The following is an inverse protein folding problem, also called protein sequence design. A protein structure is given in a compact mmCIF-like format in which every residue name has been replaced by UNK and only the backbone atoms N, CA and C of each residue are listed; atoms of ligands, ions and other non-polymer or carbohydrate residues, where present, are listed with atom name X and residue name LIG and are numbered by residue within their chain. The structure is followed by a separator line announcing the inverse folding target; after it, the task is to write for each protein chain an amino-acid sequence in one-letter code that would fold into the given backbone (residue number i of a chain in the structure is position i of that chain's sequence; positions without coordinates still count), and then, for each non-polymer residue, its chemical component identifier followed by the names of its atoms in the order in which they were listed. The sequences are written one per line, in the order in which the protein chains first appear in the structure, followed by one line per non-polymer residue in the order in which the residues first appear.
data_IF_525401771025
#
_entry.id   IF_525401771025
#
_cell.length_a   1.000
_cell.length_b   1.000
_cell.length_c   1.000
_cell.angle_alpha   90.00
_cell.angle_beta   90.00
_cell.angle_gamma   90.00
#
_symmetry.space_group_name_H-M   'P 1'
#
loop_
_entity.id
_entity.type
_entity.pdbx_description
1 polymer ?
#
# COMPACT_ATOMS: atom_id res chain seq x y z
N UNK A 1 -13.40 30.33 0.15
CA UNK A 1 -12.49 28.81 0.85
C UNK A 1 -12.55 28.81 1.97
N UNK A 2 -12.75 27.67 2.94
CA UNK A 2 -12.97 27.87 4.42
C UNK A 2 -11.69 27.26 4.88
N UNK A 3 -11.18 28.15 5.70
CA UNK A 3 -9.49 27.60 5.94
C UNK A 3 -9.93 26.66 7.38
N UNK A 4 -8.80 25.45 7.07
CA UNK A 4 -8.84 23.82 8.03
C UNK A 4 -7.22 24.60 9.06
N UNK A 5 -7.91 24.34 10.43
CA UNK A 5 -6.72 24.83 11.17
C UNK A 5 -6.00 24.06 11.32
N UNK A 6 -4.74 24.15 11.72
CA UNK A 6 -3.67 23.09 12.19
C UNK A 6 -3.87 21.77 12.62
N UNK A 7 -4.22 21.88 13.79
CA UNK A 7 -5.09 20.23 14.37
C UNK A 7 -5.89 19.62 13.33
N UNK A 8 -6.21 20.35 12.42
CA UNK A 8 -7.69 19.38 11.73
C UNK A 8 -6.88 18.84 10.54
N UNK A 9 -5.86 19.33 9.86
CA UNK A 9 -5.23 19.12 8.99
C UNK A 9 -3.92 18.12 9.46
N UNK A 10 -3.82 18.22 10.64
CA UNK A 10 -2.41 17.39 11.78
C UNK A 10 -3.31 15.61 11.46
N UNK A 11 -4.94 15.71 11.78
CA UNK A 11 -5.71 14.62 12.04
C UNK A 11 -5.92 13.97 11.29
N UNK A 12 -5.78 14.81 9.76
CA UNK A 12 -6.19 13.82 8.87
C UNK A 12 -4.63 13.36 8.08
N UNK A 13 -3.92 14.21 7.88
CA UNK A 13 -2.86 13.38 8.17
C UNK A 13 -2.24 12.03 8.51
N UNK A 14 -2.59 12.27 10.00
CA UNK A 14 -2.50 11.00 10.71
C UNK A 14 -3.69 9.64 10.24
N UNK A 15 -4.74 10.47 10.09
CA UNK A 15 -5.58 9.40 9.81
C UNK A 15 -5.40 9.03 8.31
N UNK A 16 -4.57 9.35 7.58
CA UNK A 16 -4.16 8.90 5.74
C UNK A 16 -2.85 7.76 6.62
N UNK A 17 -2.05 8.27 7.30
CA UNK A 17 -1.11 7.79 7.79
C UNK A 17 -1.85 6.48 8.57
N UNK A 18 -2.20 6.52 8.87
CA UNK A 18 -3.17 5.13 9.94
C UNK A 18 -3.41 4.05 9.00
N UNK A 19 -4.38 4.56 7.46
CA UNK A 19 -4.55 4.09 6.67
C UNK A 19 -3.60 3.40 5.30
N UNK A 20 -2.39 3.60 5.86
CA UNK A 20 -1.15 3.35 5.14
C UNK A 20 -0.50 2.06 5.54
N UNK A 21 -0.93 2.56 6.91
CA UNK A 21 0.61 1.88 7.91
C UNK A 21 -0.34 0.71 8.77
N UNK A 22 0.22 -0.37 7.53
CA UNK A 22 -0.39 -2.13 7.50
C UNK A 22 0.23 -2.97 7.63
N UNK A 23 -0.03 -3.99 7.77
CA UNK A 23 0.72 -5.40 7.50
C UNK A 23 2.44 -5.47 6.99
N UNK A 24 2.19 -4.61 5.56
CA UNK A 24 3.15 -4.56 4.68
C UNK A 24 4.54 -3.58 4.87
N UNK A 25 3.79 -2.68 5.23
CA UNK A 25 4.69 -1.07 5.90
C UNK A 25 5.52 -1.36 7.57
N UNK A 26 5.00 -3.00 8.28
CA UNK A 26 6.16 -3.77 9.33
C UNK A 26 7.06 -4.59 9.02
N UNK A 27 6.58 -5.27 8.06
CA UNK A 27 7.47 -6.58 7.43
C UNK A 27 8.44 -6.30 6.09
N UNK A 28 8.03 -5.46 5.49
CA UNK A 28 9.12 -5.49 4.13
C UNK A 28 10.14 -4.11 4.72
N UNK A 29 9.79 -3.26 5.49
CA UNK A 29 11.56 -1.94 5.91
C UNK A 29 12.24 -3.23 6.73
N UNK A 30 11.98 -3.53 7.93
CA UNK A 30 12.78 -4.30 8.84
C UNK A 30 13.43 -5.48 7.60
N UNK A 31 12.71 -6.11 7.42
CA UNK A 31 13.17 -7.06 5.72
C UNK A 31 14.25 -6.62 5.15
N UNK A 32 14.31 -6.15 4.51
CA UNK A 32 15.04 -4.88 3.66
C UNK A 32 16.11 -5.09 4.68
N UNK A 33 15.95 -4.05 5.38
CA UNK A 33 17.33 -3.64 6.09
C UNK A 33 18.15 -5.23 6.73
N UNK A 34 17.91 -5.91 7.06
CA UNK A 34 18.28 -7.17 7.43
C UNK A 34 18.75 -7.94 6.05
N UNK A 35 18.34 -7.87 4.46
CA UNK A 35 18.96 -8.68 3.24
C UNK A 35 19.95 -7.18 2.88
N UNK A 36 19.80 -6.21 3.18
CA UNK A 36 20.70 -4.95 2.51
C UNK A 36 22.25 -4.74 3.36
N UNK A 37 21.83 -5.36 5.13
CA UNK A 37 22.76 -5.14 5.49
C UNK A 37 23.42 -3.30 5.44
N UNK A 38 24.84 -3.32 5.11
CA UNK A 38 25.58 -1.99 4.98
C UNK A 38 24.85 -1.28 3.98
N UNK A 39 23.94 -1.93 2.79
CA UNK A 39 23.83 -0.81 1.98
C UNK A 39 22.55 -0.75 2.10
N UNK A 40 21.63 -0.71 3.65
CA UNK A 40 20.49 -0.10 3.66
C UNK A 40 20.07 0.75 3.55
N UNK A 41 21.32 2.13 3.48
CA UNK A 41 20.85 3.17 3.22
C UNK A 41 20.41 3.97 1.78
N UNK A 42 21.09 2.77 0.53
CA UNK A 42 20.57 2.95 -0.61
C UNK A 42 19.24 2.72 -0.80
N UNK A 43 19.15 1.32 -0.12
CA UNK A 43 18.13 1.11 -0.11
C UNK A 43 16.68 1.04 0.27
N UNK A 44 17.14 2.25 1.18
CA UNK A 44 15.81 2.41 1.97
C UNK A 44 15.46 4.00 0.98
N UNK A 45 16.34 4.18 0.92
CA UNK A 45 15.98 5.72 -0.55
C UNK A 45 15.78 4.83 -1.75
N UNK A 46 15.45 4.56 -2.33
CA UNK A 46 14.49 3.22 -3.04
C UNK A 46 13.11 2.75 -3.18
N UNK A 47 13.27 2.19 -1.50
CA UNK A 47 11.86 1.70 -0.99
C UNK A 47 10.93 3.24 -0.47
N UNK A 48 11.82 4.39 -0.09
CA UNK A 48 10.71 5.26 0.28
C UNK A 48 10.17 5.88 -0.84
N UNK A 49 10.80 6.05 -2.24
CA UNK A 49 10.71 6.62 -3.22
C UNK A 49 9.06 5.80 -3.84
N UNK A 50 9.37 4.24 -3.71
CA UNK A 50 8.22 3.36 -3.86
C UNK A 50 6.90 3.56 -2.69
N UNK A 51 7.57 3.36 -1.88
CA UNK A 51 5.94 3.21 -0.28
C UNK A 51 6.25 4.30 -0.35
N UNK A 52 6.50 5.28 -0.15
CA UNK A 52 6.27 6.67 0.09
C UNK A 52 5.83 7.79 -0.58
N UNK A 53 6.70 7.66 -1.72
CA UNK A 53 6.52 9.16 -3.30
C UNK A 53 5.37 8.38 -4.03
N UNK A 54 5.41 7.54 -4.48
CA UNK A 54 4.25 7.40 -5.40
C UNK A 54 2.70 6.77 -4.98
N UNK A 55 2.76 6.69 -3.17
CA UNK A 55 1.35 6.73 -3.19
C UNK A 55 0.86 8.46 -2.47
N UNK A 56 1.76 9.26 -2.22
CA UNK A 56 1.22 10.47 -2.17
C UNK A 56 1.44 10.99 -3.47
N UNK A 57 2.09 11.35 -4.59
CA UNK A 57 1.73 10.77 -5.88
C UNK A 57 0.41 10.44 -6.39
N UNK A 58 -0.33 9.72 -5.82
CA UNK A 58 -1.41 8.70 -5.65
C UNK A 58 -2.39 9.90 -5.37
N UNK A 59 -2.19 10.23 -4.14
CA UNK A 59 -3.14 10.59 -3.38
C UNK A 59 -2.96 12.02 -4.09
N UNK A 60 -2.12 13.20 -4.31
CA UNK A 60 -2.34 14.16 -5.42
C UNK A 60 -3.05 14.13 -6.76
N UNK A 61 -3.07 13.03 -7.60
CA UNK A 61 -3.35 12.50 -8.63
C UNK A 61 -4.89 12.48 -8.57
N UNK A 62 -5.60 11.37 -7.61
CA UNK A 62 -6.61 11.61 -7.03
C UNK A 62 -7.63 12.73 -6.86
N UNK A 63 -6.64 13.67 -5.86
CA UNK A 63 -6.95 15.30 -5.48
C UNK A 63 -7.48 15.65 -6.74
N UNK A 64 -6.47 15.77 -7.55
CA UNK A 64 -6.63 16.87 -9.04
C UNK A 64 -7.40 16.45 -10.01
N UNK A 65 -7.76 15.01 -9.74
CA UNK A 65 -9.28 14.57 -10.60
C UNK A 65 -10.21 14.19 -10.21
N UNK A 66 -10.29 14.56 -8.81
CA UNK A 66 -11.89 14.52 -8.17
C UNK A 66 -11.79 12.91 -7.84
N UNK A 67 -11.66 12.22 -8.27
CA UNK A 67 -11.98 10.43 -8.05
C UNK A 67 -11.64 9.66 -8.69
N UNK A 68 -11.29 7.89 -8.29
CA UNK A 68 -10.77 7.14 -9.00
C UNK A 68 -11.35 7.22 -10.52
N UNK A 69 -13.17 7.08 -10.32
CA UNK A 69 -13.77 6.50 -11.38
C UNK A 69 -13.09 7.84 -12.45
N UNK A 70 -13.17 9.10 -12.28
CA UNK A 70 -12.81 10.08 -12.92
C UNK A 70 -11.45 10.17 -13.70
N UNK A 71 -10.53 9.83 -13.06
CA UNK A 71 -9.31 9.04 -13.59
C UNK A 71 -9.09 8.10 -14.36
N UNK A 72 -9.87 7.38 -14.20
CA UNK A 72 -9.98 6.22 -14.76
C UNK A 72 -10.83 6.35 -16.46
N UNK A 73 -11.72 7.08 -16.24
CA UNK A 73 -12.96 7.66 -17.33
C UNK A 73 -11.72 8.35 -18.55
N UNK A 74 -10.79 8.49 -17.60
CA UNK A 74 -9.81 9.51 -19.06
C UNK A 74 -9.11 8.02 -20.07
N UNK A 75 -9.08 7.25 -19.77
CA UNK A 75 -8.65 6.15 -20.93
C UNK A 75 -9.97 5.70 -21.18
N UNK A 76 -11.13 5.23 -20.83
CA UNK A 76 -11.80 5.28 -21.54
C UNK A 76 -13.56 4.98 -20.85
N UNK A 77 -14.55 4.83 -21.24
CA UNK A 77 -15.86 5.14 -20.11
C UNK A 77 -15.74 3.86 -19.50
N UNK A 78 -15.92 2.57 -20.14
CA UNK A 78 -15.70 1.03 -19.71
C UNK A 78 -14.66 1.15 -18.87
N UNK A 79 -13.49 1.38 -18.98
CA UNK A 79 -12.17 1.79 -18.25
C UNK A 79 -12.36 2.37 -16.65
N UNK A 80 -13.35 3.39 -16.63
CA UNK A 80 -13.49 3.89 -15.69
C UNK A 80 -14.32 3.44 -14.41
N UNK A 81 -14.77 2.32 -14.40
CA UNK A 81 -16.09 0.99 -14.22
C UNK A 81 -14.83 -0.31 -13.51
N UNK A 82 -14.73 -0.48 -14.62
CA UNK A 82 -13.65 -1.98 -14.87
C UNK A 82 -12.39 -1.85 -13.58
N UNK A 83 -11.89 -0.52 -14.16
CA UNK A 83 -10.03 -0.97 -13.70
C UNK A 83 -10.39 -0.50 -12.05
N UNK A 84 -11.16 0.61 -11.44
CA UNK A 84 -11.59 0.41 -10.01
C UNK A 84 -12.00 -0.28 -9.53
N UNK A 85 -13.00 -1.34 -10.21
CA UNK A 85 -13.52 -2.46 -9.39
C UNK A 85 -12.93 -3.45 -9.27
N UNK A 86 -11.56 -3.72 -10.50
CA UNK A 86 -10.63 -5.01 -10.18
C UNK A 86 -9.72 -4.58 -8.83
N UNK A 87 -9.72 -2.89 -8.48
CA UNK A 87 -8.80 -2.83 -7.67
C UNK A 87 -9.37 -2.29 -6.31
N UNK A 88 -10.67 -2.21 -6.43
CA UNK A 88 -11.12 -2.32 -5.20
C UNK A 88 -11.42 -3.55 -4.16
N UNK A 89 -11.84 -4.73 -5.38
CA UNK A 89 -12.15 -6.12 -4.95
C UNK A 89 -10.43 -6.62 -4.86
N UNK A 90 -9.38 -6.36 -5.32
CA UNK A 90 -8.07 -7.01 -5.10
C UNK A 90 -8.07 -6.32 -3.83
N UNK A 91 -7.36 -4.87 -3.61
CA UNK A 91 -6.97 -4.09 -2.46
C UNK A 91 -7.51 -4.21 -1.13
N UNK A 92 -8.96 -4.59 -1.37
CA UNK A 92 -9.94 -4.59 -0.50
C UNK A 92 -10.26 -6.65 0.06
N UNK A 93 -11.31 -6.54 -0.37
CA UNK A 93 -11.70 -8.06 0.38
C UNK A 93 -11.03 -9.22 -0.22
N UNK A 94 -10.15 -9.12 -1.45
CA UNK A 94 -9.34 -10.11 -1.93
C UNK A 94 -7.94 -10.48 -1.74
N UNK A 95 -7.26 -9.47 -1.24
CA UNK A 95 -5.86 -9.60 -0.82
C UNK A 95 -5.19 -8.62 0.36
N UNK A 96 -5.96 -7.52 0.39
CA UNK A 96 -5.07 -6.33 1.49
C UNK A 96 -5.90 -6.58 2.71
N UNK A 97 -7.05 -6.53 3.15
CA UNK A 97 -7.73 -6.93 3.84
C UNK A 97 -7.35 -8.72 4.69
N UNK A 98 -7.89 -9.62 4.42
CA UNK A 98 -7.43 -10.69 4.44
C UNK A 98 -5.80 -11.24 5.23
N UNK A 99 -4.82 -10.62 3.93
CA UNK A 99 -3.74 -10.06 4.87
C UNK A 99 -3.43 -9.79 6.16
N UNK A 100 -3.91 -8.60 6.01
CA UNK A 100 -3.82 -7.58 6.97
C UNK A 100 -4.41 -8.61 8.98
N UNK A 101 -5.64 -9.16 8.43
CA UNK A 101 -6.03 -10.37 9.41
C UNK A 101 -4.89 -11.83 9.52
N UNK A 102 -4.62 -12.28 9.00
CA UNK A 102 -3.83 -13.46 9.08
C UNK A 102 -2.50 -12.49 9.84
N UNK A 103 -2.11 -11.43 9.18
CA UNK A 103 -0.49 -11.20 9.79
C UNK A 103 -0.80 -10.54 11.23
N UNK A 104 -1.72 -10.03 11.60
CA UNK A 104 -2.28 -9.74 13.28
C UNK A 104 -2.42 -11.14 13.93
N UNK A 105 -2.48 -11.99 13.52
CA UNK A 105 -3.08 -13.43 13.94
C UNK A 105 -1.43 -13.77 14.13
N UNK A 106 -0.61 -14.05 13.55
CA UNK A 106 0.32 -14.75 13.17
C UNK A 106 1.51 -14.05 14.32
N UNK A 107 1.17 -12.67 14.35
CA UNK A 107 2.39 -11.50 15.15
C UNK A 107 1.65 -11.12 16.31
N UNK A 108 0.72 -11.95 16.58
CA UNK A 108 -0.05 -11.89 17.86
C UNK A 108 -0.32 -12.99 18.45
N UNK A 109 -1.71 -13.45 18.72
CA UNK A 109 -1.86 -15.04 19.20
C UNK A 109 -0.68 -16.24 18.70
N UNK A 110 -0.77 -16.05 17.21
CA UNK A 110 0.01 -17.19 16.91
C UNK A 110 1.58 -17.74 17.02
N UNK A 111 2.56 -15.74 18.11
CA UNK A 111 3.81 -16.39 18.59
C UNK A 111 3.27 -16.87 20.03
N UNK A 112 2.17 -16.68 20.88
CA UNK A 112 1.91 -16.86 21.95
C UNK A 112 1.76 -18.46 21.88
N UNK A 113 0.98 -18.86 20.76
CA UNK A 113 0.26 -20.05 20.73
C UNK A 113 0.89 -20.52 19.75
N UNK A 114 2.56 -21.32 19.57
CA UNK A 114 2.80 -21.96 18.04
C UNK A 114 1.86 -22.94 17.82
N UNK A 115 1.35 -23.88 18.70
CA UNK A 115 1.10 -25.09 18.24
C UNK A 115 -0.99 -24.61 18.21
N UNK A 116 -0.97 -23.52 17.94
CA UNK A 116 -2.39 -22.64 18.03
C UNK A 116 -3.16 -23.50 16.65
N UNK A 117 -4.02 -24.30 16.48
CA UNK A 117 -4.59 -24.71 15.47
C UNK A 117 -5.66 -23.65 14.71
N UNK A 118 -6.00 -24.20 13.54
CA UNK A 118 -6.72 -23.43 12.72
C UNK A 118 -8.64 -23.15 13.46
N UNK A 119 -8.93 -23.57 14.27
CA UNK A 119 -10.00 -23.05 15.42
C UNK A 119 -9.67 -21.82 15.86
N UNK A 120 -8.26 -21.57 16.45
CA UNK A 120 -7.94 -20.69 17.23
C UNK A 120 -7.60 -19.40 16.20
N UNK A 121 -7.35 -19.55 14.89
CA UNK A 121 -7.13 -18.58 13.90
C UNK A 121 -8.56 -18.21 13.50
N UNK A 122 -9.41 -19.17 13.24
CA UNK A 122 -10.97 -18.33 13.02
C UNK A 122 -11.33 -17.69 14.25
N UNK A 123 -11.28 -18.28 15.34
CA UNK A 123 -11.83 -17.56 16.44
C UNK A 123 -11.34 -16.11 16.45
N UNK A 124 -9.63 -15.94 16.13
CA UNK A 124 -9.30 -14.83 16.24
C UNK A 124 -9.71 -13.44 15.15
N UNK A 125 -10.07 -14.43 14.32
CA UNK A 125 -10.12 -13.77 12.20
C UNK A 125 -11.85 -13.29 13.03
N UNK A 126 -12.80 -13.89 13.32
CA UNK A 126 -14.39 -13.94 13.76
C UNK A 126 -14.18 -11.92 14.82
N UNK A 127 -13.10 -12.18 16.14
CA UNK A 127 -12.91 -10.83 16.58
C UNK A 127 -12.53 -9.84 16.17
N UNK A 128 -11.33 -9.92 15.30
CA UNK A 128 -10.95 -9.23 14.53
C UNK A 128 -11.86 -8.39 13.69
N UNK A 129 -12.37 -9.14 12.98
CA UNK A 129 -13.32 -8.59 11.62
C UNK A 129 -14.73 -7.84 12.06
N UNK A 130 -15.20 -8.55 13.33
CA UNK A 130 -16.50 -7.89 14.07
C UNK A 130 -16.27 -6.59 14.69
N UNK A 131 -14.82 -6.52 14.81
CA UNK A 131 -14.47 -4.94 15.39
C UNK A 131 -14.03 -4.41 14.01
N UNK A 132 -13.43 -4.62 13.20
CA UNK A 132 -13.37 -3.72 11.88
C UNK A 132 -14.75 -3.46 11.32
N UNK A 133 -15.63 -4.38 11.30
CA UNK A 133 -17.16 -3.87 10.77
C UNK A 133 -17.70 -2.87 11.50
N UNK A 134 -17.53 -3.33 12.65
CA UNK A 134 -18.28 -2.32 13.86
C UNK A 134 -17.37 -0.80 13.59
N UNK A 135 -16.44 -0.95 13.53
CA UNK A 135 -15.81 0.63 13.91
C UNK A 135 -16.37 1.04 12.19
N UNK A 136 -16.19 0.36 11.26
CA UNK A 136 -16.24 0.67 10.16
C UNK A 136 -18.06 1.52 9.93
N UNK A 137 -18.76 1.20 10.60
CA UNK A 137 -20.19 1.68 10.60
C UNK A 137 -20.60 2.84 10.80
N UNK A 138 -19.11 4.00 11.25
CA UNK A 138 -19.23 5.18 11.56
C UNK A 138 -17.65 5.95 10.87
N UNK A 139 -17.87 5.95 9.45
CA UNK A 139 -16.97 6.50 8.50
C UNK A 139 -16.57 8.18 9.08
N UNK A 140 -17.73 8.48 9.41
CA UNK A 140 -17.33 10.14 10.34
C UNK A 140 -16.61 10.00 10.92
N UNK A 141 -16.25 8.94 11.90
CA UNK A 141 -15.65 9.18 13.33
C UNK A 141 -13.91 8.69 13.17
N UNK A 142 -13.58 8.34 11.93
CA UNK A 142 -12.62 7.68 11.74
C UNK A 142 -11.53 8.47 11.76
N UNK A 143 -11.12 9.79 11.05
CA UNK A 143 -10.42 11.31 11.81
C UNK A 143 -10.15 11.06 13.43
N UNK A 144 -11.14 11.17 13.94
CA UNK A 144 -11.30 11.18 15.47
C UNK A 144 -10.32 10.26 16.43
N UNK A 145 -10.80 8.89 15.65
CA UNK A 145 -10.25 7.59 16.04
C UNK A 145 -9.14 7.51 15.79
N UNK A 146 -8.53 7.48 14.30
CA UNK A 146 -7.05 7.40 13.82
C UNK A 146 -6.29 8.92 14.46
N UNK A 147 -6.64 9.61 14.02
CA UNK A 147 -5.30 10.61 14.45
C UNK A 147 -5.85 11.20 16.39
N UNK A 148 -6.71 10.84 16.92
CA UNK A 148 -6.70 11.11 18.29
C UNK A 148 -6.28 9.65 19.09
N UNK A 149 -6.05 8.60 18.80
CA UNK A 149 -6.14 7.23 19.48
C UNK A 149 -5.06 6.32 18.95
N UNK A 150 -5.23 5.45 17.71
CA UNK A 150 -4.81 5.07 17.11
C UNK A 150 -2.96 5.27 16.99
N UNK A 151 -3.29 6.21 15.85
CA UNK A 151 -2.11 6.35 15.53
C UNK A 151 -0.58 7.27 16.43
N UNK A 152 -1.56 7.68 17.28
CA UNK A 152 -0.15 8.46 18.45
C UNK A 152 0.14 6.90 19.45
N UNK A 153 -0.81 6.16 19.72
CA UNK A 153 -0.35 4.92 20.83
C UNK A 153 0.24 4.24 19.89
N UNK A 154 0.18 4.24 18.34
CA UNK A 154 1.46 3.13 17.24
C UNK A 154 2.55 3.87 16.91
N UNK A 155 2.40 5.18 16.91
CA UNK A 155 3.62 6.19 16.89
C UNK A 155 4.75 6.03 18.34
N UNK A 156 4.15 6.04 19.49
CA UNK A 156 4.68 5.71 21.30
C UNK A 156 5.40 4.34 20.87
N UNK A 157 4.77 3.07 20.65
CA UNK A 157 5.47 1.89 20.88
C UNK A 157 6.25 1.70 19.72
N UNK A 158 6.11 2.19 18.41
CA UNK A 158 7.22 2.03 17.65
C UNK A 158 8.80 3.11 18.20
N UNK A 159 8.64 4.51 18.53
CA UNK A 159 9.51 5.02 19.25
C UNK A 159 10.17 4.64 20.58
N UNK A 160 9.41 3.38 21.14
CA UNK A 160 9.92 2.79 22.53
C UNK A 160 10.82 1.65 21.87
N UNK A 161 10.17 1.23 20.82
CA UNK A 161 11.69 0.12 20.10
C UNK A 161 12.66 0.87 19.81
N UNK A 162 12.85 1.71 18.62
CA UNK A 162 13.48 2.51 17.90
C UNK A 162 14.51 2.94 19.47
N UNK A 163 13.78 4.04 20.03
CA UNK A 163 14.81 4.42 21.79
C UNK A 163 15.50 2.97 22.32
N UNK A 164 14.66 2.02 21.87
CA UNK A 164 14.90 0.89 23.55
C UNK A 164 16.40 0.51 22.12
N UNK A 165 15.88 0.34 20.98
CA UNK A 165 17.58 -0.34 20.02
C UNK A 165 18.48 0.62 20.23
N UNK A 166 18.48 2.01 20.43
CA UNK A 166 19.98 2.96 20.63
C UNK A 166 20.79 2.71 21.92
N UNK A 167 20.08 2.03 22.75
CA UNK A 167 20.76 1.70 24.08
C UNK A 167 21.15 0.15 24.29
N UNK A 168 20.21 -0.61 23.34
CA UNK A 168 20.86 -1.83 23.87
C UNK A 168 21.53 -2.25 22.38
N UNK A 169 22.23 -2.82 22.55
CA UNK A 169 23.50 -3.93 21.01
C UNK A 169 22.40 -4.83 20.44
N UNK A 170 21.97 -4.80 19.78
CA UNK A 170 21.14 -5.69 19.26
C UNK A 170 22.04 -6.71 18.36
N UNK A 171 22.76 -6.33 17.51
CA UNK A 171 23.63 -6.96 16.78
C UNK A 171 24.50 -6.14 15.85
N UNK A 172 24.82 -7.14 14.28
CA UNK A 172 25.85 -6.16 13.74
C UNK A 172 25.34 -5.92 12.29
N UNK A 173 25.61 -5.15 11.43
CA UNK A 173 25.03 -5.25 10.06
C UNK A 173 25.99 -6.00 9.24
N UNK A 174 25.68 -6.96 8.21
CA UNK A 174 25.63 -8.14 7.55
C UNK A 174 26.45 -7.44 5.77
N UNK A 175 26.50 -8.18 5.43
CA UNK A 175 27.25 -8.27 3.95
C UNK A 175 25.74 -7.92 3.45
N UNK A 176 25.47 -7.71 2.05
CA UNK A 176 24.09 -7.20 1.42
C UNK A 176 24.10 -8.84 0.76
N UNK A 177 23.01 -9.43 0.71
CA UNK A 177 22.49 -10.44 0.37
C UNK A 177 21.79 -10.72 -1.41
N UNK A 178 21.69 -11.04 -2.18
CA UNK A 178 21.44 -11.12 -3.72
C UNK A 178 21.36 -9.89 -4.27
N UNK A 179 20.42 -9.15 -4.76
CA UNK A 179 20.13 -8.41 -5.76
C UNK A 179 20.69 -6.98 -4.63
N UNK A 180 20.68 -6.89 -3.48
CA UNK A 180 20.86 -5.88 -2.47
C UNK A 180 22.59 -5.47 -2.90
N UNK A 181 23.53 -6.24 -3.12
CA UNK A 181 24.95 -6.69 -3.64
C UNK A 181 25.09 -5.69 -4.80
N UNK A 182 24.31 -6.01 -5.62
CA UNK A 182 24.37 -5.13 -7.18
C UNK A 182 23.73 -4.06 -7.42
N UNK A 183 21.97 -3.90 -7.01
CA UNK A 183 21.31 -3.30 -7.41
C UNK A 183 20.62 -2.51 -5.76
N UNK A 184 21.26 -1.92 -5.15
CA UNK A 184 20.54 -1.78 -3.65
C UNK A 184 19.40 -0.54 -3.51
N UNK A 185 19.10 0.12 -4.54
CA UNK A 185 18.43 1.20 -4.99
C UNK A 185 17.03 0.76 -5.32
N UNK A 186 17.58 -0.21 -6.86
CA UNK A 186 16.03 -0.70 -7.22
C UNK A 186 15.45 -2.04 -6.90
N UNK A 187 16.31 -3.01 -5.38
CA UNK A 187 15.72 -3.61 -5.40
C UNK A 187 14.76 -3.33 -3.87
N UNK A 188 15.17 -1.91 -2.97
CA UNK A 188 14.45 -1.32 -2.43
C UNK A 188 13.12 -0.99 -3.14
N UNK A 189 13.36 -0.29 -3.94
CA UNK A 189 11.97 0.08 -4.79
C UNK A 189 10.97 -0.59 -4.97
N UNK A 190 11.52 -2.20 -5.67
CA UNK A 190 10.63 -2.96 -5.74
C UNK A 190 9.61 -3.96 -4.90
N UNK A 191 11.02 -3.67 -3.37
CA UNK A 191 9.93 -4.48 -2.20
C UNK A 191 9.13 -2.82 -1.49
N UNK A 192 9.14 -1.82 -1.94
CA UNK A 192 8.28 -0.90 -1.66
C UNK A 192 6.73 -1.55 -2.40
N UNK A 193 6.79 -1.68 -3.74
CA UNK A 193 5.23 -2.07 -3.70
C UNK A 193 4.68 -3.09 -3.55
N UNK A 194 5.47 -4.09 -2.45
CA UNK A 194 4.90 -4.94 -1.61
C UNK A 194 4.06 -4.10 -0.27
N UNK A 195 4.33 -2.99 -0.32
CA UNK A 195 3.26 -2.12 0.54
C UNK A 195 1.71 -2.02 0.20
N UNK A 196 1.63 -2.39 -1.03
CA UNK A 196 0.87 -1.81 -1.66
C UNK A 196 -0.18 -0.57 -1.86
N UNK A 197 0.82 0.54 -0.88
CA UNK A 197 0.39 1.34 -1.08
C UNK A 197 -0.32 2.52 -1.96
N UNK A 198 0.45 2.69 -3.06
CA UNK A 198 0.01 3.54 -4.30
C UNK A 198 -0.95 2.86 -4.71
N UNK A 199 -1.55 1.62 -4.81
CA UNK A 199 -2.80 1.34 -5.07
C UNK A 199 -3.83 2.00 -3.91
N UNK A 200 -3.77 1.50 -2.89
CA UNK A 200 -4.38 2.24 -1.72
C UNK A 200 -4.51 3.62 -1.79
N UNK A 201 -3.61 4.22 -2.44
CA UNK A 201 -3.67 5.76 -2.82
C UNK A 201 -4.61 5.67 -3.61
N UNK A 202 -5.09 5.59 -4.31
CA UNK A 202 -6.31 5.35 -5.34
C UNK A 202 -7.48 5.24 -4.94
N UNK A 203 -7.84 4.07 -3.76
CA UNK A 203 -9.15 3.84 -3.14
C UNK A 203 -9.02 4.73 -1.81
N UNK A 204 -8.15 5.10 -0.96
CA UNK A 204 -8.47 5.97 0.03
C UNK A 204 -8.67 7.77 -0.52
N UNK A 205 -8.70 7.63 -1.39
CA UNK A 205 -9.22 9.30 -1.89
C UNK A 205 -10.09 9.81 -1.64
N UNK A 206 -11.36 8.71 -1.62
CA UNK A 206 -12.83 8.99 -1.78
C UNK A 206 -13.14 9.33 -0.02
N UNK A 207 -12.31 8.64 1.38
CA UNK A 207 -12.43 8.63 2.32
C UNK A 207 -12.08 9.92 3.05
N UNK A 208 -10.63 10.40 2.37
CA UNK A 208 -10.62 11.43 2.61
C UNK A 208 -11.25 12.89 2.23
N UNK A 209 -11.51 12.58 0.96
CA UNK A 209 -12.17 13.67 0.31
C UNK A 209 -13.77 13.76 1.46
N UNK A 210 -14.24 12.52 1.93
CA UNK A 210 -15.75 13.09 2.85
C UNK A 210 -15.21 13.42 4.21
N UNK A 211 -13.85 12.98 4.24
CA UNK A 211 -13.86 13.68 5.78
C UNK A 211 -13.31 14.89 5.88
N UNK A 212 -12.98 15.67 4.29
CA UNK A 212 -12.51 17.18 3.92
C UNK A 212 -13.81 17.73 4.03
N UNK A 213 -14.95 16.75 3.38
CA UNK A 213 -16.41 17.49 3.17
C UNK A 213 -17.51 17.91 4.52
N UNK A 214 -16.89 16.75 5.22
CA UNK A 214 -17.70 16.23 6.46
C UNK A 214 -16.94 18.28 7.80
N UNK A 215 -16.19 18.58 7.45
CA UNK A 215 -15.12 19.73 7.31
C UNK A 215 -16.15 20.98 7.47
N UNK A 216 -16.49 20.82 5.70
CA UNK A 216 -17.22 22.11 5.80
C UNK A 216 -15.68 22.31 4.04
N UNK A 217 -15.24 21.78 3.50
CA UNK A 217 -14.32 21.82 2.50
C UNK A 217 -15.12 21.46 0.97
N UNK A 218 -15.98 22.07 0.25
CA UNK A 218 -16.77 21.40 -0.35
C UNK A 218 -16.18 21.93 -2.09
N UNK A 219 -14.97 22.91 -2.24
CA UNK A 219 -14.85 23.45 -3.11
C UNK A 219 -13.61 22.25 -3.73
N UNK A 220 -13.56 22.16 -5.30
CA UNK A 220 -12.66 20.96 -5.49
C UNK A 220 -11.32 21.15 -5.32
N UNK A 221 -11.05 22.96 -5.40
CA UNK A 221 -9.64 23.08 -5.34
C UNK A 221 -9.22 23.71 -3.92
N UNK A 222 -10.08 23.37 -2.68
CA UNK A 222 -9.67 23.12 -1.39
C UNK A 222 -9.55 21.69 -0.82
N UNK A 223 -10.23 20.73 -1.76
CA UNK A 223 -10.20 19.18 -1.50
C UNK A 223 -8.98 19.09 -1.99
N UNK A 224 -8.25 18.97 -3.20
CA UNK A 224 -6.79 19.13 -3.66
C UNK A 224 -5.69 19.47 -2.78
N UNK A 225 -6.04 21.24 -2.33
CA UNK A 225 -4.79 21.41 -1.98
C UNK A 225 -4.83 20.47 -0.08
N UNK A 226 -5.96 20.69 0.84
CA UNK A 226 -6.47 19.66 1.72
C UNK A 226 -5.54 18.41 2.30
N UNK A 227 -6.25 17.62 0.54
CA UNK A 227 -5.63 16.38 0.14
C UNK A 227 -4.23 16.01 0.25
N UNK A 228 -3.39 16.87 -1.10
CA UNK A 228 -1.97 17.04 -0.82
C UNK A 228 -1.30 17.53 -0.07
N UNK A 229 -1.94 18.31 1.11
CA UNK A 229 -1.06 18.61 2.27
C UNK A 229 -1.24 17.09 3.37
N UNK A 230 -2.00 16.34 3.39
CA UNK A 230 -2.62 14.99 4.26
C UNK A 230 -1.51 13.82 3.76
N UNK A 231 -1.38 14.16 2.41
CA UNK A 231 -0.93 13.21 1.80
C UNK A 231 0.61 13.12 2.12
N UNK A 232 0.98 14.22 1.93
CA UNK A 232 2.92 15.21 2.33
C UNK A 232 2.73 14.25 3.77
N UNK A 233 2.34 15.02 4.27
CA UNK A 233 2.08 14.76 5.89
C UNK A 233 2.05 12.85 6.46
N UNK A 234 1.24 12.53 5.76
CA UNK A 234 1.62 11.31 6.18
C UNK A 234 2.25 9.99 5.15
N UNK A 235 3.02 10.52 4.10
CA UNK A 235 4.74 10.13 3.23
C UNK A 235 5.54 10.51 4.44
N UNK A 236 5.34 11.73 5.26
CA UNK A 236 6.66 12.27 5.55
C UNK A 236 6.40 11.15 7.09
N UNK A 237 5.32 11.03 7.66
CA UNK A 237 5.77 10.20 9.25
C UNK A 237 5.86 8.59 8.70
N UNK A 238 5.50 8.11 7.16
CA UNK A 238 5.87 6.98 6.87
C UNK A 238 6.95 6.69 6.57
N UNK A 239 7.91 7.80 5.97
CA UNK A 239 9.19 7.76 5.94
C UNK A 239 9.92 7.43 7.15
N UNK A 240 9.67 8.15 8.06
CA UNK A 240 10.26 8.27 9.34
C UNK A 240 10.24 7.24 9.59
N UNK A 241 9.33 6.70 9.74
CA UNK A 241 8.84 5.17 10.37
C UNK A 241 9.98 4.00 9.38
N UNK A 242 9.96 3.72 8.36
CA UNK A 242 10.40 2.86 7.25
C UNK A 242 12.04 3.17 7.44
N UNK A 243 12.64 4.36 8.11
CA UNK A 243 14.10 4.44 8.22
C UNK A 243 14.19 3.91 9.57
N UNK A 244 13.31 3.75 11.06
CA UNK A 244 13.34 3.68 11.80
C UNK A 244 13.51 1.91 11.71
N UNK A 245 12.53 1.31 11.11
CA UNK A 245 12.28 -0.26 10.93
C UNK A 245 13.41 -0.68 9.94
N UNK A 246 13.78 -0.35 8.93
CA UNK A 246 14.85 -0.35 8.14
C UNK A 246 16.19 -0.71 8.91
N UNK A 247 16.33 0.13 9.81
CA UNK A 247 17.91 0.62 10.73
C UNK A 247 17.86 -0.64 11.51
N UNK A 248 16.66 -0.82 12.05
CA UNK A 248 16.41 -2.17 13.32
C UNK A 248 16.70 -3.61 12.53
N UNK A 249 15.96 -3.09 11.47
CA UNK A 249 16.65 -4.52 10.50
C UNK A 249 18.07 -4.83 10.59
N UNK A 250 18.50 -4.24 9.47
CA UNK A 250 20.03 -4.18 9.17
C UNK A 250 20.82 -4.84 10.39
N UNK A 251 20.71 -3.99 11.99
CA UNK A 251 21.38 -4.55 12.96
C UNK A 251 20.79 -5.59 13.56
N UNK A 252 20.35 -6.60 13.17
CA UNK A 252 19.63 -7.80 13.44
C UNK A 252 20.56 -9.15 12.45
N UNK A 253 21.52 -8.20 11.88
CA UNK A 253 22.31 -9.14 10.70
C UNK A 253 23.14 -10.70 11.47
N UNK A 254 23.41 -10.43 12.97
CA UNK A 254 24.04 -11.24 12.91
C UNK A 254 23.51 -12.49 14.20
N UNK A 255 22.27 -11.85 14.31
CA UNK A 255 21.06 -12.68 15.56
C UNK A 255 20.40 -14.16 15.03
N UNK A 256 20.78 -14.63 13.23
CA UNK A 256 20.23 -15.57 12.78
C UNK A 256 19.97 -15.38 11.50
N UNK A 257 19.30 -16.39 11.04
CA UNK A 257 18.81 -16.35 9.40
C UNK A 257 17.21 -16.61 9.58
N UNK A 258 16.81 -15.37 8.59
CA UNK A 258 15.44 -14.78 8.68
C UNK A 258 14.38 -15.11 7.00
N UNK A 259 13.55 -15.47 6.54
CA UNK A 259 13.15 -15.57 5.62
C UNK A 259 12.00 -14.60 5.74
N UNK A 260 11.68 -13.65 6.22
CA UNK A 260 10.81 -12.95 6.26
C UNK A 260 11.00 -11.60 7.69
N UNK A 261 10.42 -10.65 7.28
CA UNK A 261 10.46 -9.34 8.15
C UNK A 261 9.98 -9.29 9.18
N UNK A 262 8.84 -10.31 9.33
CA UNK A 262 7.96 -10.39 10.65
C UNK A 262 9.11 -11.48 11.87
N UNK A 263 9.77 -12.42 11.16
CA UNK A 263 10.91 -13.15 12.16
C UNK A 263 12.17 -12.32 12.41
N UNK A 264 11.72 -11.56 11.87
CA UNK A 264 13.59 -9.96 11.82
C UNK A 264 12.83 -9.31 13.05
N UNK A 265 11.41 -9.24 13.11
CA UNK A 265 11.12 -7.71 14.19
C UNK A 265 10.54 -9.04 15.54
N UNK A 266 10.58 -9.98 15.86
CA UNK A 266 10.47 -10.72 16.50
C UNK A 266 11.29 -11.24 17.75
N UNK A 267 12.53 -11.70 16.25
CA UNK A 267 13.55 -11.90 17.59
C UNK A 267 14.53 -10.35 17.99
N UNK A 268 14.40 -9.25 17.31
CA UNK A 268 14.76 -8.05 17.78
C UNK A 268 14.06 -7.39 19.06
N UNK A 269 12.59 -7.75 19.04
CA UNK A 269 11.67 -7.53 20.28
C UNK A 269 12.00 -8.71 21.56
N UNK A 270 12.39 -9.56 21.27
CA UNK A 270 13.09 -11.00 21.72
C UNK A 270 14.09 -10.17 22.53
N UNK A 271 15.28 -10.04 21.77
CA UNK A 271 16.47 -9.39 22.29
C UNK A 271 15.92 -8.31 23.03
N UNK A 272 15.32 -7.33 23.00
CA UNK A 272 15.38 -5.92 23.47
C UNK A 272 14.52 -6.06 24.63
N UNK A 273 13.50 -6.74 24.88
CA UNK A 273 12.08 -6.58 26.07
C UNK A 273 11.98 -7.57 26.48
N UNK A 274 13.14 -9.05 25.66
CA UNK A 274 12.51 -10.54 26.20
C UNK A 274 10.73 -11.03 25.82
N UNK A 275 10.26 -11.55 26.96
CA UNK A 275 8.69 -12.15 26.65
C UNK A 275 7.85 -11.19 26.30
N UNK A 276 8.34 -9.93 26.89
CA UNK A 276 7.51 -8.87 26.73
C UNK A 276 7.18 -7.84 25.16
N UNK A 277 8.99 -8.34 24.53
CA UNK A 277 9.11 -7.80 22.86
C UNK A 277 7.60 -8.44 22.46
N UNK A 278 7.34 -9.90 22.60
CA UNK A 278 6.31 -10.78 21.71
C UNK A 278 5.47 -10.08 21.93
N UNK A 279 4.84 -10.31 22.51
CA UNK A 279 3.17 -8.88 23.45
C UNK A 279 3.23 -7.73 22.79
N UNK A 280 4.26 -6.70 23.47
CA UNK A 280 4.11 -5.74 22.15
C UNK A 280 4.38 -5.41 20.55
N UNK A 281 4.60 -6.24 20.30
CA UNK A 281 4.89 -6.70 18.58
C UNK A 281 3.28 -7.07 18.18
N UNK A 282 3.22 -8.17 19.25
CA UNK A 282 1.81 -8.31 18.49
C UNK A 282 0.25 -7.14 18.52
N UNK A 283 0.79 -6.33 19.54
CA UNK A 283 -0.18 -5.39 20.00
C UNK A 283 -0.15 -4.18 18.53
N UNK A 284 1.44 -3.41 18.19
CA UNK A 284 1.28 -3.08 17.40
C UNK A 284 1.29 -3.45 16.07
N UNK A 285 1.06 -4.93 15.66
CA UNK A 285 0.49 -5.19 14.12
C UNK A 285 -0.66 -5.69 14.56
N UNK A 286 -1.65 -5.99 15.57
CA UNK A 286 -3.01 -5.83 15.57
C UNK A 286 -3.31 -4.66 15.56
N UNK A 287 -2.95 -3.45 16.06
CA UNK A 287 -3.48 -2.09 15.46
C UNK A 287 -3.56 -1.87 14.40
N UNK A 288 -2.12 -1.49 13.72
CA UNK A 288 -1.87 -1.44 12.37
C UNK A 288 -2.49 -1.72 11.40
N UNK A 289 -2.88 -3.45 11.34
CA UNK A 289 -3.33 -3.89 11.25
C UNK A 289 -5.16 -3.62 10.78
N UNK A 290 -5.68 -3.53 12.01
CA UNK A 290 -7.08 -3.16 12.04
C UNK A 290 -6.94 -1.19 11.75
N UNK A 291 -6.09 -0.47 11.90
CA UNK A 291 -6.29 0.65 11.04
C UNK A 291 -6.43 0.53 9.30
N UNK A 292 -5.50 -0.22 9.02
CA UNK A 292 -5.74 -0.50 7.26
C UNK A 292 -6.83 -1.16 7.18
N UNK A 293 -7.27 -2.37 7.67
CA UNK A 293 -8.33 -2.97 7.58
C UNK A 293 -10.08 -2.48 7.56
N UNK A 294 -10.12 -1.31 8.61
CA UNK A 294 -11.36 -0.37 8.89
C UNK A 294 -11.00 0.32 7.68
N UNK A 295 -9.52 1.34 7.30
CA UNK A 295 -9.64 2.06 6.14
C UNK A 295 -10.27 1.50 4.76
N UNK A 296 -10.04 0.33 4.61
CA UNK A 296 -9.80 -0.28 3.01
C UNK A 296 -12.20 -1.08 3.39
N UNK A 297 -12.12 -1.51 4.50
CA UNK A 297 -13.50 -2.06 4.39
C UNK A 297 -14.63 -0.67 3.93
N UNK A 298 -14.04 0.38 4.70
CA UNK A 298 -15.04 1.82 4.52
C UNK A 298 -14.65 2.41 3.02
N UNK A 299 -13.57 2.52 2.33
CA UNK A 299 -13.44 2.85 0.88
C UNK A 299 -13.74 1.99 0.14
N UNK A 300 -13.70 0.24 0.35
CA UNK A 300 -14.70 -0.18 -0.22
C UNK A 300 -16.20 -0.14 -0.49
N UNK A 301 -16.68 -0.18 0.39
CA UNK A 301 -18.07 -0.01 1.04
C UNK A 301 -18.60 1.12 0.50
N UNK A 302 -18.20 2.40 0.71
CA UNK A 302 -17.94 3.93 0.03
C UNK A 302 -18.48 3.94 -1.50
N UNK A 303 -17.21 2.71 -2.31
CA UNK A 303 -17.04 2.29 -3.60
C UNK A 303 -18.58 2.25 -4.29
N UNK A 304 -18.61 0.89 -3.62
CA UNK A 304 -19.47 -0.18 -4.25
C UNK A 304 -20.92 0.28 -3.86
N UNK A 305 -21.51 0.96 -2.36
CA UNK A 305 -22.70 1.56 -2.42
C UNK A 305 -22.92 2.63 -3.40
N UNK A 306 -22.11 3.81 -4.28
CA UNK A 306 -22.53 4.70 -5.25
C UNK A 306 -22.03 3.89 -6.47
N UNK A 307 -21.42 2.69 -6.21
CA UNK A 307 -21.38 2.15 -7.70
C UNK A 307 -22.88 1.18 -8.33
N UNK A 308 -23.03 0.36 -7.28
CA UNK A 308 -24.35 -0.30 -6.63
C UNK A 308 -25.74 0.33 -5.80
N UNK A 309 -26.67 1.24 -6.09
CA UNK A 309 -27.15 1.93 -4.87
C UNK A 309 -28.00 0.92 -4.24
N UNK A 310 -28.61 0.08 -4.74
CA UNK A 310 -29.62 -1.01 -4.34
C UNK A 310 -29.01 -1.93 -3.15
N UNK A 311 -27.89 -1.53 -2.79
CA UNK A 311 -27.22 -2.32 -1.80
C UNK A 311 -26.37 -1.44 -0.49
N UNK A 312 -27.13 -1.20 0.47
CA UNK A 312 -26.41 -0.01 1.48
C UNK A 312 -25.37 0.06 1.56
N UNK A 313 -24.84 0.90 2.00
CA UNK A 313 -23.42 0.92 2.33
C UNK A 313 -23.06 -0.27 3.88
N UNK A 314 -23.64 -0.41 4.72
CA UNK A 314 -23.63 -1.29 5.69
C UNK A 314 -23.52 -2.79 5.53
N UNK A 315 -24.70 -3.03 4.43
CA UNK A 315 -24.33 -4.67 3.56
C UNK A 315 -23.07 -4.72 3.12
N UNK A 316 -22.58 -3.45 2.35
CA UNK A 316 -21.23 -3.73 1.40
C UNK A 316 -19.78 -4.02 2.29
N UNK A 317 -19.99 -2.75 4.19
CA UNK A 317 -19.19 -2.96 4.89
C UNK A 317 -19.22 -4.47 5.41
N UNK A 318 -20.66 -4.87 5.88
CA UNK A 318 -20.89 -6.61 6.14
C UNK A 318 -20.13 -7.70 5.01
N UNK A 319 -20.39 -7.68 3.60
CA UNK A 319 -19.91 -8.49 2.89
C UNK A 319 -18.67 -8.26 3.33
N UNK A 320 -17.88 -7.15 2.48
CA UNK A 320 -16.38 -6.95 2.52
C UNK A 320 -15.37 -7.73 3.89
N UNK A 321 -16.15 -7.29 4.70
CA UNK A 321 -15.73 -7.74 6.05
C UNK A 321 -15.59 -9.86 6.03
N UNK A 322 -17.14 -10.11 5.97
CA UNK A 322 -17.21 -11.77 5.87
C UNK A 322 -16.53 -12.34 4.89
N UNK A 323 -16.37 -11.63 3.50
CA UNK A 323 -15.74 -12.15 2.83
C UNK A 323 -13.90 -11.96 3.10
N UNK A 324 -13.58 -11.22 3.36
CA UNK A 324 -11.86 -11.26 3.96
C UNK A 324 -11.93 -11.86 4.88
N UNK A 325 -12.73 -12.15 6.18
CA UNK A 325 -12.69 -13.38 7.21
C UNK A 325 -12.65 -14.62 6.65
N UNK A 326 -12.98 -14.86 5.49
CA UNK A 326 -13.24 -16.52 5.07
C UNK A 326 -11.71 -16.34 4.61
N UNK A 327 -11.36 -15.40 3.77
CA UNK A 327 -10.29 -15.56 2.60
C UNK A 327 -8.87 -15.06 3.81
N UNK A 328 -9.21 -14.64 5.15
CA UNK A 328 -8.04 -14.57 5.90
C UNK A 328 -7.40 -15.97 6.65
N UNK A 329 -8.60 -16.65 7.12
CA UNK A 329 -8.79 -18.23 7.31
C UNK A 329 -8.12 -19.32 6.16
N UNK A 330 -6.96 -18.65 5.07
CA UNK A 330 -6.65 -19.69 4.15
C UNK A 330 -5.24 -19.27 4.78
N UNK A 331 -4.84 -18.61 5.60
CA UNK A 331 -3.64 -17.91 6.07
C UNK A 331 -2.70 -17.20 4.78
N UNK A 332 -1.70 -16.53 5.52
CA UNK A 332 -0.27 -15.25 4.85
C UNK A 332 -0.08 -16.24 3.74
N UNK A 333 0.72 -17.76 4.11
CA UNK A 333 1.28 -18.07 2.75
C UNK A 333 0.73 -18.59 1.47
N UNK A 334 -0.94 -18.66 1.57
CA UNK A 334 -1.62 -18.73 0.60
C UNK A 334 -2.04 -17.70 -0.25
N UNK A 335 -2.42 -16.45 0.63
CA UNK A 335 -2.79 -15.40 0.40
C UNK A 335 -1.53 -14.53 -0.18
N UNK A 336 -0.25 -14.79 -0.06
CA UNK A 336 1.10 -13.81 -0.33
C UNK A 336 1.18 -14.73 -2.20
N UNK A 337 0.85 -15.66 -2.30
CA UNK A 337 1.19 -16.73 -3.56
C UNK A 337 0.20 -16.41 -4.45
N UNK A 338 -1.20 -16.03 -4.09
CA UNK A 338 -1.79 -15.01 -5.30
C UNK A 338 -1.59 -14.03 -5.11
N UNK A 339 -1.50 -13.03 -4.26
CA UNK A 339 -1.20 -11.38 -4.67
C UNK A 339 -0.39 -11.52 -5.49
N UNK A 340 0.95 -11.54 -5.45
CA UNK A 340 2.02 -10.99 -5.78
C UNK A 340 2.21 -11.20 -7.39
N UNK A 341 1.63 -12.03 -8.32
CA UNK A 341 1.25 -11.99 -9.79
C UNK A 341 0.31 -11.38 -9.62
N UNK A 342 -1.25 -11.16 -8.99
CA UNK A 342 -1.93 -9.58 -9.34
C UNK A 342 -1.64 -8.91 -9.06
N UNK A 343 -0.61 -8.14 -8.08
CA UNK A 343 -0.20 -7.04 -7.91
C UNK A 343 0.89 -6.69 -9.35
N UNK A 344 1.55 -7.52 -9.53
CA UNK A 344 2.67 -7.31 -10.61
C UNK A 344 2.04 -7.00 -11.91
N UNK A 345 0.52 -7.22 -12.08
CA UNK A 345 0.15 -6.73 -12.96
C UNK A 345 -0.79 -5.08 -13.21
N UNK A 346 -1.45 -5.41 -11.87
CA UNK A 346 -2.14 -4.35 -11.91
C UNK A 346 -0.88 -2.88 -11.39
N UNK A 347 -0.13 -3.38 -10.82
CA UNK A 347 0.89 -1.84 -10.43
C UNK A 347 1.61 -1.34 -11.38
N UNK A 348 1.73 -1.85 -12.47
CA UNK A 348 2.04 -0.97 -13.41
C UNK A 348 1.44 0.10 -14.31
N UNK A 349 0.18 -0.27 -14.31
CA UNK A 349 -0.85 -0.05 -14.76
C UNK A 349 -1.64 1.05 -14.07
N UNK A 350 -1.78 1.13 -12.84
CA UNK A 350 -1.61 2.07 -11.93
C UNK A 350 -1.00 3.26 -11.74
N UNK A 351 0.13 2.78 -11.11
CA UNK A 351 1.14 3.89 -11.66
C UNK A 351 1.33 5.12 -13.05
N UNK A 352 0.95 4.00 -14.05
CA UNK A 352 1.23 5.13 -15.39
C UNK A 352 -0.15 5.81 -15.13
N UNK A 353 -1.29 5.08 -14.44
CA UNK A 353 -2.31 6.53 -14.89
C UNK A 353 -2.22 7.55 -13.27
N UNK A 354 -1.29 7.19 -12.29
CA UNK A 354 -1.43 8.11 -11.58
C UNK A 354 -0.13 9.48 -11.97
N UNK A 355 0.61 8.78 -12.56
CA UNK A 355 1.24 9.61 -13.59
C UNK A 355 1.04 10.27 -14.46
N UNK A 356 0.01 9.90 -14.96
CA UNK A 356 -0.59 10.72 -16.51
C UNK A 356 -1.46 11.72 -15.49
N UNK A 357 -2.25 11.27 -14.36
CA UNK A 357 -3.14 12.12 -13.56
C UNK A 357 -2.62 13.66 -13.09
N UNK A 358 -1.31 13.23 -12.83
CA UNK A 358 -0.48 14.20 -12.42
C UNK A 358 -0.13 15.30 -13.63
N UNK A 359 0.16 14.74 -14.63
CA UNK A 359 0.58 16.16 -15.79
C UNK A 359 -0.64 16.04 -16.86
N UNK A 360 -1.64 15.81 -16.16
CA UNK A 360 -2.74 16.04 -17.11
C UNK A 360 -3.30 17.21 -17.74
N UNK A 361 -2.77 18.34 -16.71
CA UNK A 361 -2.96 19.87 -17.57
C UNK A 361 -1.93 19.97 -18.90
N UNK A 362 -1.38 18.98 -19.20
CA UNK A 362 0.05 19.40 -20.26
C UNK A 362 -0.48 18.38 -21.54
N UNK A 363 -0.92 16.83 -21.02
CA UNK A 363 -1.69 15.75 -22.11
C UNK A 363 -2.77 16.13 -22.16
N UNK A 364 -3.87 16.35 -21.54
CA UNK A 364 -5.52 16.52 -20.93
C UNK A 364 -6.15 16.74 -22.26
N UNK A 365 -5.24 17.46 -23.18
CA UNK A 365 -5.62 17.97 -24.53
C UNK A 365 -5.56 16.63 -25.30
N UNK A 366 -4.93 16.35 -25.64
CA UNK A 366 -4.44 15.09 -26.64
C UNK A 366 -5.23 13.36 -26.18
N UNK A 367 -6.45 13.17 -27.32
CA UNK A 367 -7.83 12.18 -26.83
C UNK A 367 -7.04 11.05 -26.69
N UNK A 368 -6.28 10.64 -27.54
CA UNK A 368 -5.72 8.98 -26.85
C UNK A 368 -4.51 9.27 -26.23
N UNK A 369 -3.52 9.65 -25.58
CA UNK A 369 -2.17 9.70 -24.50
C UNK A 369 -3.26 8.58 -23.48
N UNK A 370 -4.01 8.78 -22.84
CA UNK A 370 -4.23 8.16 -21.80
C UNK A 370 -4.30 6.29 -22.33
N UNK A 371 -5.43 6.63 -23.20
CA UNK A 371 -6.00 4.92 -23.94
C UNK A 371 -4.61 4.65 -24.48
N UNK A 372 -3.42 4.79 -25.45
CA UNK A 372 -2.57 4.18 -25.90
C UNK A 372 -1.41 3.80 -24.89
N UNK A 373 -0.90 4.53 -24.09
CA UNK A 373 -0.39 4.60 -22.97
C UNK A 373 -0.87 3.17 -22.11
N UNK A 374 -1.68 3.43 -21.61
CA UNK A 374 -2.60 2.46 -20.55
C UNK A 374 -2.58 1.06 -21.15
N UNK A 375 -3.01 1.07 -22.13
CA UNK A 375 -2.81 -0.46 -22.87
C UNK A 375 -1.88 -0.96 -23.37
N UNK A 376 -0.85 -0.26 -23.87
CA UNK A 376 0.24 -0.97 -23.81
C UNK A 376 0.95 -1.26 -22.71
N UNK A 377 0.76 -0.73 -21.49
CA UNK A 377 1.52 -1.40 -20.14
C UNK A 377 0.56 -2.47 -19.93
N UNK A 378 -0.88 -2.26 -19.79
CA UNK A 378 -1.56 -3.48 -20.01
C UNK A 378 -1.34 -4.64 -19.97
N UNK A 379 -1.07 -4.25 -21.52
CA UNK A 379 -0.23 -5.91 -22.61
C UNK A 379 1.05 -6.24 -22.12
N UNK A 380 1.82 -4.90 -21.63
CA UNK A 380 3.16 -5.61 -21.51
C UNK A 380 3.36 -5.73 -20.21
N UNK A 381 2.42 -5.62 -19.37
CA UNK A 381 2.27 -6.21 -17.89
C UNK A 381 1.75 -7.76 -17.66
N UNK A 382 0.84 -8.02 -18.32
CA UNK A 382 0.24 -9.08 -18.73
C UNK A 382 1.19 -10.30 -19.69
N UNK A 383 1.96 -9.84 -20.40
CA UNK A 383 3.52 -10.47 -20.93
C UNK A 383 4.10 -10.84 -20.04
N UNK A 384 4.43 -10.00 -18.80
CA UNK A 384 5.50 -10.18 -18.05
C UNK A 384 5.04 -11.34 -16.97
N UNK A 385 3.78 -11.18 -16.67
CA UNK A 385 3.27 -11.65 -15.49
C UNK A 385 2.78 -13.29 -16.35
N UNK A 386 2.55 -13.09 -17.16
CA UNK A 386 2.52 -14.91 -17.81
C UNK A 386 4.36 -15.86 -17.88
N UNK A 387 4.55 -15.13 -18.61
CA UNK A 387 6.31 -15.33 -18.87
C UNK A 387 7.28 -15.82 -17.49
N UNK A 388 7.01 -15.30 -16.07
CA UNK A 388 6.76 -15.14 -14.96
C UNK A 388 6.45 -16.77 -14.26
N UNK A 389 5.31 -16.62 -14.28
CA UNK A 389 4.55 -17.43 -13.91
C UNK A 389 3.74 -18.69 -14.97
N UNK A 390 3.54 -18.32 -16.15
CA UNK A 390 3.16 -20.21 -16.64
C UNK A 390 4.47 -20.49 -17.84
N UNK A 391 5.29 -19.50 -18.52
CA UNK A 391 6.29 -19.95 -18.88
C UNK A 391 7.43 -20.14 -18.48
N UNK A 392 7.49 -20.47 -17.26
CA UNK A 392 8.72 -20.66 -16.58
C UNK A 392 9.89 -19.69 -17.20
N UNK A 393 9.77 -18.14 -17.49
CA UNK A 393 11.06 -17.37 -18.19
C UNK A 393 11.42 -17.62 -19.40
N UNK A 394 10.93 -18.11 -20.28
CA UNK A 394 11.24 -18.70 -21.38
C UNK A 394 11.11 -16.91 -22.17
N UNK A 395 10.54 -16.28 -22.26
CA UNK A 395 10.68 -14.99 -22.86
C UNK A 395 11.55 -14.24 -22.25
N UNK A 396 12.12 -14.30 -21.07
CA UNK A 396 13.09 -13.38 -20.67
C UNK A 396 14.33 -13.10 -21.51
N UNK A 397 14.67 -13.97 -22.16
CA UNK A 397 16.10 -14.01 -23.49
C UNK A 397 15.87 -12.95 -24.43
N UNK A 398 13.94 -13.14 -24.47
CA UNK A 398 13.64 -11.69 -25.39
C UNK A 398 13.67 -10.00 -24.97
N UNK A 399 12.46 -10.55 -23.72
CA UNK A 399 12.43 -9.39 -22.73
C UNK A 399 13.86 -8.64 -22.22
N UNK A 400 14.69 -9.12 -21.53
CA UNK A 400 15.64 -8.50 -21.06
C UNK A 400 16.54 -7.39 -21.30
N UNK A 401 15.77 -7.76 -23.51
CA UNK A 401 16.55 -6.50 -23.89
C UNK A 401 15.86 -5.09 -23.66
N UNK A 402 14.81 -5.31 -23.54
CA UNK A 402 13.73 -4.18 -22.78
C UNK A 402 14.75 -3.39 -21.24
N UNK A 403 15.14 -1.99 -21.57
CA UNK A 403 15.59 -1.11 -20.50
C UNK A 403 14.84 -1.52 -18.87
N UNK A 404 15.43 -2.02 -18.07
CA UNK A 404 14.53 -1.64 -17.06
C UNK A 404 14.15 -3.20 -16.77
N UNK A 405 14.42 -4.22 -17.25
CA UNK A 405 13.32 -5.29 -17.31
C UNK A 405 13.90 -5.93 -16.55
N UNK A 406 15.75 -6.30 -16.33
CA UNK A 406 16.51 -7.20 -15.34
C UNK A 406 15.77 -6.30 -14.01
N UNK A 407 15.86 -5.56 -13.86
CA UNK A 407 15.72 -4.55 -12.48
C UNK A 407 13.94 -4.37 -12.06
N UNK A 408 13.28 -5.23 -12.68
CA UNK A 408 11.91 -5.29 -12.65
C UNK A 408 11.16 -4.06 -12.72
N UNK A 409 11.71 -2.97 -13.12
CA UNK A 409 10.83 -1.74 -14.13
C UNK A 409 10.88 -1.74 -15.24
N UNK A 410 10.67 -2.50 -16.01
CA UNK A 410 10.68 -2.79 -17.38
C UNK A 410 9.29 -2.08 -18.00
N UNK A 411 8.68 -2.17 -17.26
CA UNK A 411 6.97 -1.65 -17.89
C UNK A 411 7.42 -0.03 -18.11
N UNK A 412 8.32 0.85 -17.48
CA UNK A 412 8.73 1.99 -17.53
C UNK A 412 8.39 2.39 -19.22
N UNK A 413 9.38 1.67 -19.58
CA UNK A 413 9.58 1.88 -21.31
C UNK A 413 8.20 2.12 -21.93
N UNK A 414 7.64 0.66 -22.35
CA UNK A 414 6.26 0.56 -22.75
C UNK A 414 5.79 1.77 -22.79
N UNK A 415 5.37 2.54 -21.34
CA UNK A 415 4.55 3.39 -20.30
C UNK A 415 5.20 5.04 -21.43
N UNK A 416 6.87 5.00 -21.87
CA UNK A 416 7.24 6.39 -22.97
C UNK A 416 6.62 5.84 -24.25
N UNK A 417 6.45 4.48 -24.32
CA UNK A 417 6.59 4.26 -26.10
C UNK A 417 5.06 4.65 -25.70
N UNK A 418 4.34 4.38 -25.12
CA UNK A 418 2.61 4.10 -25.38
C UNK A 418 2.08 5.85 -25.48
N UNK A 419 3.38 7.06 -24.54
CA UNK A 419 3.09 7.77 -24.18
C UNK A 419 3.15 8.60 -25.58
N UNK A 420 4.48 8.59 -26.10
CA UNK A 420 4.73 9.06 -27.59
C UNK A 420 3.72 8.54 -28.61
N UNK A 421 3.41 7.68 -28.56
CA UNK A 421 2.03 7.05 -29.79
C UNK A 421 1.21 7.71 -29.68
N UNK A 422 0.82 7.89 -28.51
CA UNK A 422 -0.46 8.35 -28.08
C UNK A 422 -0.77 9.66 -28.84
N UNK A 423 0.15 10.56 -28.24
CA UNK A 423 0.47 12.42 -29.11
C UNK A 423 0.60 11.74 -30.57
N UNK A 424 1.18 10.95 -30.86
CA UNK A 424 1.34 11.37 -32.47
C UNK A 424 -0.17 10.90 -33.07
N UNK A 425 -0.44 9.62 -32.22
CA UNK A 425 -2.31 9.18 -33.10
C UNK A 425 -3.03 10.63 -32.71
N UNK A 426 -3.24 11.23 -31.56
CA UNK A 426 -4.08 12.25 -31.27
C UNK A 426 -3.26 13.52 -32.43
N UNK A 427 -2.23 13.72 -32.73
CA UNK A 427 -2.11 14.83 -33.70
C UNK A 427 -2.74 14.21 -35.23
N UNK A 428 -2.16 13.25 -35.30
CA UNK A 428 -2.55 12.57 -36.93
C UNK A 428 -4.18 12.64 -37.17
N UNK A 429 -4.41 12.24 -35.96
CA UNK A 429 -6.56 11.91 -36.44
C UNK A 429 -6.99 13.58 -35.68
N UNK A 430 -6.43 14.37 -35.83
CA UNK A 430 -6.96 15.82 -35.72
C UNK A 430 -7.91 16.14 -34.04
N UNK A 431 -7.42 15.01 -33.08
CA UNK A 431 -8.62 14.63 -32.09
C UNK A 431 -7.77 15.70 -31.12
N UNK A 432 -7.94 16.70 -30.86
CA UNK A 432 -7.57 17.95 -29.97
C UNK A 432 -8.67 17.76 -29.07
N UNK A 433 -9.10 17.72 -27.75
CA UNK A 433 -9.94 18.16 -26.43
C UNK A 433 -9.95 19.32 -26.52
#
# INVERSE_FOLDING_TARGET
MKLLQKKEILLISLMLFSMFFGAGNLIFPPFLGYEAGEHVWISLVGFIISATGLPILGVISIAKAGSFQTLAGRVHSSFAIIFPCIVYVFIGPGLGIPRAGSLAFEMGPGQLFPEAGSGVLLFYTVIFFSIVYWLSLSPSKLMGLFGKVLTPLLLCMIALIFIKSMFTTVGDMKEPIGNYGQAPMFQGFLDGYLTMDALAALIFGIVIANALRAKGIEDDKGLAKYMSIAGIGAGLLLSIIYVILGYVGAISGSLGTFDNGAKVLAQVMTTLFGQGGVVLLGLIFTIACLCVSIGLVTSCSQFFSSAFPKVSYKVWAFIVSVVSMILANLGLTQILKVSVPILGFIYPIALTLIILGLFHKYIGKYAYVYAVTVWIVAIFSAIDILNKNVMMNQWTSVLKYIPFYTEGVGWIVPAIVGMCLGFIVSIALNKNK
#
